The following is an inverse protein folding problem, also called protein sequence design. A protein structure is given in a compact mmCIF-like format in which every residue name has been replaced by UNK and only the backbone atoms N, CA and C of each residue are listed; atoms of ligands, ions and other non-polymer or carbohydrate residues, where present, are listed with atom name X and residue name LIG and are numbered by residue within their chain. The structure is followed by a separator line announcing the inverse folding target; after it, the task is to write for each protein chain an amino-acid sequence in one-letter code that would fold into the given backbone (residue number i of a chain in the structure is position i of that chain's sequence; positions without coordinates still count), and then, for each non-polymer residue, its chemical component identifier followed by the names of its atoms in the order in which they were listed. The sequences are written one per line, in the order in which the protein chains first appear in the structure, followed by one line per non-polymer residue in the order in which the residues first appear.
data_IF_010585296335
#
_entry.id   IF_010585296335
#
_cell.length_a   1.000
_cell.length_b   1.000
_cell.length_c   1.000
_cell.angle_alpha   90.00
_cell.angle_beta   90.00
_cell.angle_gamma   90.00
#
_symmetry.space_group_name_H-M   'P 1'
#
loop_
_entity.id
_entity.type
_entity.pdbx_description
1 polymer ?
#
# COMPACT_ATOMS: atom_id res chain seq x y z
N UNK A 1 -0.06 -47.00 -36.28
CA UNK A 1 -0.93 -45.60 -36.21
C UNK A 1 -0.50 -44.93 -35.15
N UNK A 2 0.55 -44.46 -34.78
CA UNK A 2 1.44 -43.55 -34.20
C UNK A 2 0.69 -42.69 -33.22
N UNK A 3 0.42 -43.21 -31.56
CA UNK A 3 -0.35 -42.22 -31.43
C UNK A 3 0.27 -40.80 -30.61
N UNK A 4 0.29 -40.41 -31.47
CA UNK A 4 0.57 -38.75 -30.99
C UNK A 4 0.53 -38.38 -29.72
N UNK A 5 1.42 -37.92 -28.87
CA UNK A 5 0.82 -37.31 -27.12
C UNK A 5 -0.06 -36.29 -27.44
N UNK A 6 -1.32 -36.36 -27.11
CA UNK A 6 -2.06 -35.47 -27.43
C UNK A 6 -1.56 -34.64 -25.57
N UNK A 7 -0.78 -33.13 -26.44
CA UNK A 7 -1.07 -32.35 -25.70
C UNK A 7 -1.98 -31.53 -24.97
N UNK A 8 -2.52 -31.80 -23.76
CA UNK A 8 -3.48 -31.35 -23.30
C UNK A 8 -2.60 -29.98 -22.52
N UNK A 9 -2.70 -28.28 -23.47
CA UNK A 9 -2.69 -27.54 -22.75
C UNK A 9 -3.34 -26.80 -21.74
N UNK A 10 -2.37 -26.92 -20.56
CA UNK A 10 -3.15 -26.48 -19.39
C UNK A 10 -4.15 -24.83 -19.85
N UNK A 11 -5.28 -24.61 -19.19
CA UNK A 11 -5.75 -24.01 -19.75
C UNK A 11 -5.51 -22.66 -18.61
N UNK A 12 -5.52 -21.73 -19.41
CA UNK A 12 -5.00 -20.59 -18.71
C UNK A 12 -6.26 -19.68 -18.05
N UNK A 13 -5.98 -20.03 -16.45
CA UNK A 13 -7.01 -19.74 -15.50
C UNK A 13 -7.01 -18.13 -15.01
N UNK A 14 -6.26 -17.50 -15.77
CA UNK A 14 -6.01 -15.87 -15.95
C UNK A 14 -6.66 -15.27 -16.68
N UNK A 15 -6.81 -16.32 -18.18
CA UNK A 15 -8.03 -15.60 -19.04
C UNK A 15 -9.79 -15.93 -18.56
N UNK A 16 -9.76 -16.90 -18.19
CA UNK A 16 -10.70 -17.90 -17.61
C UNK A 16 -11.76 -16.69 -17.09
N UNK A 17 -10.86 -15.76 -15.69
CA UNK A 17 -11.49 -14.36 -15.36
C UNK A 17 -11.73 -13.64 -16.33
N UNK A 18 -11.21 -13.24 -17.38
CA UNK A 18 -10.99 -12.28 -18.21
C UNK A 18 -12.30 -12.22 -18.73
N UNK A 19 -12.43 -14.17 -19.56
CA UNK A 19 -13.78 -14.41 -20.33
C UNK A 19 -15.13 -14.04 -19.67
N UNK A 20 -14.93 -14.96 -18.16
CA UNK A 20 -15.97 -14.46 -17.37
C UNK A 20 -16.89 -12.77 -16.98
N UNK A 21 -15.59 -11.87 -16.61
CA UNK A 21 -15.83 -11.04 -17.18
C UNK A 21 -15.50 -9.88 -18.39
N UNK A 22 -16.41 -11.07 -19.46
CA UNK A 22 -16.91 -9.83 -20.54
C UNK A 22 -15.48 -9.37 -20.77
N UNK A 23 -14.08 -9.86 -20.62
CA UNK A 23 -13.01 -8.61 -20.89
C UNK A 23 -13.19 -7.18 -20.06
N UNK A 24 -14.50 -6.77 -19.37
CA UNK A 24 -14.68 -5.57 -18.93
C UNK A 24 -14.00 -5.32 -17.48
N UNK A 25 -12.86 -3.81 -17.56
CA UNK A 25 -12.33 -3.37 -16.73
C UNK A 25 -12.83 -3.39 -14.89
N UNK A 26 -13.99 -2.76 -15.52
CA UNK A 26 -14.58 -2.18 -14.36
C UNK A 26 -15.51 -3.63 -13.44
N UNK A 27 -15.82 -4.79 -14.48
CA UNK A 27 -15.83 -5.81 -13.34
C UNK A 27 -14.75 -6.57 -12.99
N UNK A 28 -13.59 -6.59 -13.58
CA UNK A 28 -12.56 -7.22 -13.06
C UNK A 28 -11.90 -6.68 -11.63
N UNK A 29 -11.80 -5.12 -11.84
CA UNK A 29 -12.15 -4.35 -10.47
C UNK A 29 -12.85 -4.78 -9.78
N UNK A 30 -14.12 -4.76 -9.68
CA UNK A 30 -14.76 -5.32 -8.46
C UNK A 30 -14.66 -6.87 -8.29
N UNK A 31 -13.64 -7.27 -8.81
CA UNK A 31 -13.66 -9.22 -8.91
C UNK A 31 -12.20 -8.77 -7.57
N UNK A 32 -11.38 -7.74 -7.56
CA UNK A 32 -10.47 -7.45 -6.82
C UNK A 32 -10.97 -7.03 -5.72
N UNK A 33 -11.38 -6.18 -5.76
CA UNK A 33 -11.84 -5.50 -4.13
C UNK A 33 -13.00 -6.37 -4.00
N UNK A 34 -13.57 -7.34 -4.37
CA UNK A 34 -14.16 -8.41 -3.58
C UNK A 34 -13.59 -9.39 -2.78
N UNK A 35 -12.66 -10.04 -3.86
CA UNK A 35 -11.72 -11.04 -3.46
C UNK A 35 -10.76 -10.19 -1.63
N UNK A 36 -10.49 -9.19 -2.41
CA UNK A 36 -9.47 -8.22 -1.08
C UNK A 36 -9.83 -8.39 0.15
N UNK A 37 -11.14 -7.89 0.09
CA UNK A 37 -12.68 -6.96 1.19
C UNK A 37 -13.06 -8.85 1.72
N UNK A 38 -13.40 -10.13 0.90
CA UNK A 38 -14.05 -10.64 1.50
C UNK A 38 -13.05 -11.76 2.86
N UNK A 39 -11.73 -11.61 2.01
CA UNK A 39 -10.25 -12.00 2.74
C UNK A 39 -10.26 -11.35 3.62
N UNK A 40 -10.23 -10.14 3.60
CA UNK A 40 -10.28 -9.31 5.00
C UNK A 40 -10.71 -9.55 6.12
N UNK A 41 -12.48 -9.39 5.71
CA UNK A 41 -13.37 -9.79 6.82
C UNK A 41 -13.45 -11.30 7.34
N UNK A 42 -13.02 -12.18 6.28
CA UNK A 42 -12.65 -13.87 7.16
C UNK A 42 -11.29 -13.55 7.80
N UNK A 43 -10.42 -13.40 7.59
CA UNK A 43 -9.27 -13.25 8.43
C UNK A 43 -9.53 -12.57 9.41
N UNK A 44 -10.49 -10.65 9.59
CA UNK A 44 -10.59 -10.14 10.49
C UNK A 44 -11.81 -10.80 12.06
N UNK A 45 -12.37 -11.99 11.36
CA UNK A 45 -13.26 -12.72 12.26
C UNK A 45 -12.74 -13.74 12.77
N UNK A 46 -12.26 -14.46 11.93
CA UNK A 46 -11.26 -15.78 12.54
C UNK A 46 -9.60 -15.18 13.47
N UNK A 47 -9.48 -13.91 13.57
CA UNK A 47 -8.32 -13.62 14.45
C UNK A 47 -9.05 -12.66 15.43
N UNK A 48 -9.96 -12.22 15.93
CA UNK A 48 -11.08 -11.54 16.17
C UNK A 48 -11.73 -12.19 17.46
N UNK A 49 -11.50 -13.72 16.55
CA UNK A 49 -12.41 -14.68 18.06
C UNK A 49 -12.23 -14.73 19.26
N UNK A 50 -12.75 -14.92 20.02
CA UNK A 50 -12.42 -15.53 21.87
C UNK A 50 -11.64 -17.10 21.45
N UNK A 51 -10.32 -17.10 21.75
CA UNK A 51 -9.56 -17.98 21.80
C UNK A 51 -8.94 -18.26 20.84
N UNK A 52 -8.33 -17.15 20.02
CA UNK A 52 -7.59 -17.03 18.86
C UNK A 52 -6.09 -16.98 19.79
N UNK A 53 -5.15 -18.06 19.63
CA UNK A 53 -3.72 -18.07 20.39
C UNK A 53 -2.60 -18.18 19.49
N UNK A 54 -2.62 -18.63 18.39
CA UNK A 54 -1.32 -18.66 17.47
C UNK A 54 -1.81 -17.99 16.03
N UNK A 55 -0.48 -17.58 15.55
CA UNK A 55 -0.02 -17.09 14.13
C UNK A 55 0.49 -18.59 13.88
N UNK A 56 0.18 -18.38 12.31
CA UNK A 56 0.60 -19.59 11.39
C UNK A 56 2.51 -19.10 11.31
N UNK A 57 3.39 -19.25 11.69
CA UNK A 57 4.72 -18.86 11.97
C UNK A 57 5.13 -19.58 10.58
N UNK A 58 6.16 -18.68 9.58
CA UNK A 58 6.88 -19.39 8.68
C UNK A 58 7.94 -20.19 9.27
N UNK A 59 8.42 -21.46 9.54
CA UNK A 59 9.15 -21.97 9.76
C UNK A 59 10.57 -22.00 8.99
N UNK A 60 10.72 -21.81 7.70
CA UNK A 60 11.72 -21.79 6.86
C UNK A 60 12.84 -20.39 6.77
N UNK A 61 11.23 -19.45 7.29
CA UNK A 61 11.59 -17.87 7.07
C UNK A 61 12.33 -17.73 8.94
N UNK A 62 12.36 -18.61 9.77
CA UNK A 62 12.30 -18.60 10.80
C UNK A 62 14.24 -19.34 10.60
N UNK A 63 14.29 -20.25 10.11
CA UNK A 63 15.39 -21.09 10.38
C UNK A 63 16.59 -20.45 9.24
N UNK A 64 16.07 -19.71 8.34
CA UNK A 64 17.10 -19.01 7.71
C UNK A 64 17.52 -17.51 8.20
N UNK A 65 16.18 -16.97 8.70
CA UNK A 65 16.97 -16.09 9.36
C UNK A 65 17.75 -16.50 11.01
N UNK A 66 18.09 -17.43 11.32
CA UNK A 66 18.98 -18.34 12.40
C UNK A 66 20.21 -18.55 11.55
N UNK A 67 20.52 -19.10 10.66
CA UNK A 67 21.69 -19.10 9.62
C UNK A 67 22.06 -17.99 9.47
N UNK A 68 21.30 -16.99 8.67
CA UNK A 68 22.10 -15.76 9.08
C UNK A 68 23.13 -14.78 9.76
N UNK A 69 22.23 -15.25 10.89
CA UNK A 69 22.80 -15.21 12.58
C UNK A 69 24.21 -15.92 12.78
N UNK A 70 24.60 -17.09 11.82
CA UNK A 70 25.26 -18.10 12.34
C UNK A 70 25.14 -18.67 13.14
N UNK A 71 23.50 -19.26 13.68
CA UNK A 71 23.74 -20.37 14.30
C UNK A 71 23.09 -21.67 14.15
N UNK A 72 22.20 -21.52 12.41
CA UNK A 72 22.37 -22.82 12.04
C UNK A 72 23.21 -22.94 10.92
N UNK A 73 23.56 -23.99 10.24
CA UNK A 73 23.55 -23.98 8.51
C UNK A 73 22.90 -24.66 7.65
N UNK A 74 21.63 -23.73 8.33
CA UNK A 74 20.33 -24.12 7.32
C UNK A 74 20.64 -23.14 6.06
N UNK A 75 20.11 -24.60 5.05
CA UNK A 75 19.68 -23.55 3.69
C UNK A 75 18.25 -23.95 3.37
N UNK A 76 17.67 -23.10 2.67
CA UNK A 76 16.31 -22.98 2.25
C UNK A 76 16.57 -24.13 0.63
N UNK A 77 15.66 -25.41 0.95
CA UNK A 77 16.11 -26.34 -0.15
C UNK A 77 14.69 -25.62 -1.04
N UNK A 78 13.77 -25.09 -0.78
CA UNK A 78 12.71 -24.44 -2.00
C UNK A 78 13.61 -23.60 -3.02
N UNK A 79 13.67 -23.97 -4.50
CA UNK A 79 14.03 -23.31 -5.55
C UNK A 79 12.86 -22.75 -5.82
N UNK A 80 12.31 -21.30 -6.42
CA UNK A 80 10.77 -20.72 -7.35
C UNK A 80 11.48 -20.07 -8.12
N UNK A 81 10.55 -20.39 -9.16
CA UNK A 81 11.22 -19.10 -10.42
C UNK A 81 9.45 -18.51 -10.70
N UNK A 82 10.01 -16.80 -11.01
CA UNK A 82 8.99 -16.12 -10.41
C UNK A 82 9.05 -15.19 -11.70
N UNK A 83 8.30 -14.81 -12.19
CA UNK A 83 8.21 -13.16 -12.62
C UNK A 83 7.98 -11.78 -11.51
N UNK A 84 8.99 -10.91 -11.12
CA UNK A 84 7.99 -10.39 -10.33
C UNK A 84 8.50 -8.29 -10.74
N UNK A 85 7.56 -8.07 -10.20
CA UNK A 85 7.46 -6.46 -10.55
C UNK A 85 8.41 -5.90 -9.25
N UNK A 86 9.57 -4.82 -9.25
CA UNK A 86 9.65 -4.34 -8.25
C UNK A 86 8.96 -2.99 -8.00
N UNK A 87 8.24 -2.70 -6.78
CA UNK A 87 7.67 -1.42 -6.58
C UNK A 87 8.17 -0.34 -6.76
N UNK A 88 8.03 0.78 -7.02
CA UNK A 88 8.45 2.47 -7.04
C UNK A 88 9.16 2.86 -5.86
N UNK A 89 9.93 3.74 -5.63
CA UNK A 89 10.26 4.62 -4.55
C UNK A 89 9.08 4.86 -3.30
N UNK A 90 8.05 5.59 -3.91
CA UNK A 90 7.18 5.82 -3.50
C UNK A 90 6.13 4.77 -2.71
N UNK A 91 6.02 3.88 -3.26
CA UNK A 91 5.50 2.88 -2.71
C UNK A 91 6.32 1.59 -1.64
N UNK A 92 7.20 1.79 -1.61
CA UNK A 92 8.37 1.55 -0.52
C UNK A 92 8.33 2.49 0.51
N UNK A 93 8.17 3.76 0.76
CA UNK A 93 8.22 4.71 1.40
C UNK A 93 7.06 4.37 2.14
N UNK A 94 5.83 3.87 1.18
CA UNK A 94 4.59 3.98 2.07
C UNK A 94 4.80 2.32 2.96
N UNK A 95 5.14 1.35 2.29
CA UNK A 95 5.04 0.21 2.78
C UNK A 95 6.01 0.63 4.48
N UNK A 96 7.64 1.62 3.74
CA UNK A 96 8.45 1.84 5.50
C UNK A 96 7.55 1.94 6.93
N UNK A 97 6.53 3.37 6.84
CA UNK A 97 5.64 3.91 7.32
C UNK A 97 4.53 3.04 7.89
N UNK A 98 3.88 1.84 6.94
CA UNK A 98 3.00 1.32 7.43
C UNK A 98 3.66 0.33 8.41
N UNK A 99 5.40 -0.70 7.93
CA UNK A 99 5.82 -1.34 8.56
C UNK A 99 5.98 -0.48 10.26
N UNK A 100 6.42 0.39 10.51
CA UNK A 100 6.94 1.32 11.45
C UNK A 100 5.48 1.36 12.61
N UNK A 101 3.93 2.02 12.04
CA UNK A 101 3.22 1.50 13.27
C UNK A 101 2.21 0.24 13.75
N UNK A 102 2.75 -0.91 12.56
CA UNK A 102 2.65 -2.68 13.17
C UNK A 102 3.71 -3.14 13.80
N UNK A 103 5.13 -3.19 13.03
CA UNK A 103 6.20 -3.39 13.74
C UNK A 103 5.64 -4.01 15.47
N UNK A 104 5.86 -2.73 15.75
CA UNK A 104 6.39 -2.64 17.67
C UNK A 104 4.74 -3.30 18.07
N UNK A 105 3.61 -3.51 17.78
CA UNK A 105 3.04 -4.51 17.97
C UNK A 105 2.75 -5.68 18.24
N UNK A 106 3.49 -6.69 17.67
CA UNK A 106 3.74 -8.03 17.68
C UNK A 106 5.33 -8.61 17.50
N UNK A 107 6.30 -7.25 18.34
CA UNK A 107 7.56 -7.47 18.33
C UNK A 107 7.76 -9.10 19.73
N UNK A 108 8.52 -10.11 19.17
CA UNK A 108 9.43 -10.20 18.27
C UNK A 108 8.80 -10.75 16.92
N UNK A 109 7.71 -11.34 17.16
CA UNK A 109 6.74 -12.62 16.17
C UNK A 109 6.70 -11.74 15.32
N UNK A 110 6.68 -10.83 14.61
CA UNK A 110 6.36 -9.87 13.14
C UNK A 110 7.81 -9.66 12.27
N UNK A 111 8.69 -10.46 11.54
CA UNK A 111 9.38 -10.21 10.80
C UNK A 111 8.76 -9.30 9.36
N UNK A 112 9.97 -7.89 9.31
CA UNK A 112 9.09 -6.66 8.86
C UNK A 112 10.20 -7.17 7.19
N UNK A 113 9.27 -7.08 5.75
CA UNK A 113 10.28 -7.56 4.95
C UNK A 113 11.12 -6.11 4.61
N UNK A 114 12.46 -6.85 4.50
CA UNK A 114 13.44 -5.67 3.90
C UNK A 114 12.70 -4.68 2.91
N UNK A 115 13.75 -3.45 2.44
CA UNK A 115 13.03 -2.68 1.21
C UNK A 115 13.91 -2.80 -0.12
N UNK A 116 14.76 -3.77 0.07
CA UNK A 116 15.22 -4.43 -1.10
C UNK A 116 14.83 -5.85 -1.23
N UNK A 117 14.02 -6.46 -0.56
CA UNK A 117 13.38 -7.59 -0.88
C UNK A 117 11.89 -7.53 -1.37
N UNK A 118 11.30 -5.76 -1.15
CA UNK A 118 9.93 -5.45 -1.54
C UNK A 118 10.00 -5.89 -3.21
N UNK A 119 8.79 -6.68 -3.21
CA UNK A 119 8.56 -7.47 -4.84
C UNK A 119 6.48 -7.77 -4.73
N UNK A 120 6.37 -8.02 -6.01
CA UNK A 120 5.21 -8.15 -6.29
C UNK A 120 5.24 -9.31 -7.44
N UNK A 121 4.52 -10.75 -6.93
CA UNK A 121 4.61 -11.79 -7.97
C UNK A 121 3.79 -11.56 -9.22
N UNK A 122 4.23 -11.13 -10.47
CA UNK A 122 3.20 -11.23 -11.55
C UNK A 122 2.58 -12.40 -12.31
N UNK A 123 4.09 -13.40 -12.45
CA UNK A 123 3.37 -14.68 -13.09
C UNK A 123 4.84 -15.59 -11.95
N UNK A 124 4.67 -16.83 -11.09
CA UNK A 124 5.17 -17.96 -10.73
C UNK A 124 4.78 -18.69 -11.61
N UNK A 125 6.01 -19.47 -12.23
CA UNK A 125 6.04 -20.59 -13.04
C UNK A 125 6.47 -21.13 -12.57
N UNK A 126 7.09 -21.81 -11.47
CA UNK A 126 7.60 -23.08 -10.45
C UNK A 126 7.75 -22.74 -9.19
N UNK A 127 6.98 -23.49 -8.35
CA UNK A 127 7.97 -23.53 -6.74
C UNK A 127 8.15 -24.88 -6.32
N UNK A 128 9.02 -24.53 -5.46
CA UNK A 128 9.41 -25.92 -4.22
C UNK A 128 9.78 -26.79 -5.40
N UNK A 129 11.04 -26.38 -5.99
CA UNK A 129 11.51 -27.69 -6.53
C UNK A 129 13.09 -27.40 -6.75
N UNK A 130 13.90 -28.50 -6.57
CA UNK A 130 15.08 -28.64 -5.86
C UNK A 130 15.99 -27.94 -7.56
N UNK A 131 17.18 -27.70 -7.26
CA UNK A 131 18.30 -26.43 -7.26
C UNK A 131 18.19 -26.66 -9.86
N UNK A 132 18.75 -27.77 -9.60
CA UNK A 132 19.21 -28.73 -10.53
C UNK A 132 17.92 -28.43 -11.85
N UNK A 133 16.62 -28.51 -11.07
CA UNK A 133 15.34 -28.29 -12.12
C UNK A 133 14.93 -27.24 -11.97
N UNK A 134 15.17 -25.91 -11.43
CA UNK A 134 15.09 -24.58 -11.73
C UNK A 134 16.19 -24.02 -13.26
N UNK A 135 16.69 -24.81 -12.70
CA UNK A 135 18.14 -24.14 -13.41
C UNK A 135 18.14 -24.74 -15.23
N UNK A 136 17.61 -26.08 -15.20
CA UNK A 136 17.02 -26.68 -16.56
C UNK A 136 15.92 -25.61 -16.99
N UNK A 137 15.01 -25.16 -16.50
CA UNK A 137 13.97 -24.57 -16.90
C UNK A 137 14.16 -23.14 -16.86
N UNK A 138 15.09 -22.24 -16.31
CA UNK A 138 15.79 -21.18 -16.45
C UNK A 138 16.59 -20.71 -17.74
N UNK A 139 17.61 -22.18 -18.07
CA UNK A 139 18.23 -21.99 -19.01
C UNK A 139 17.43 -21.93 -20.38
N UNK A 140 16.59 -22.97 -20.42
CA UNK A 140 15.74 -22.99 -21.37
C UNK A 140 14.71 -21.42 -21.73
N UNK A 141 14.30 -20.84 -20.75
CA UNK A 141 13.77 -19.69 -20.78
C UNK A 141 14.96 -18.93 -21.36
N UNK A 142 15.76 -18.52 -20.62
CA UNK A 142 17.27 -17.96 -21.22
C UNK A 142 17.40 -18.16 -22.99
N UNK A 143 17.83 -19.63 -23.70
CA UNK A 143 18.32 -19.82 -24.34
C UNK A 143 16.85 -19.60 -25.81
N UNK A 144 15.68 -19.12 -25.31
CA UNK A 144 14.39 -18.80 -26.07
C UNK A 144 14.33 -17.31 -26.19
N UNK A 145 14.99 -16.43 -25.53
CA UNK A 145 15.16 -14.99 -25.40
C UNK A 145 14.25 -14.62 -24.74
N UNK A 146 13.06 -15.81 -24.24
CA UNK A 146 11.74 -14.99 -23.76
C UNK A 146 12.07 -14.40 -22.44
N UNK A 147 13.05 -14.68 -21.61
CA UNK A 147 13.15 -13.59 -20.54
C UNK A 147 13.78 -12.20 -20.97
N UNK A 148 13.98 -11.54 -21.86
CA UNK A 148 14.06 -10.51 -22.17
C UNK A 148 12.74 -10.27 -22.97
N UNK A 149 11.99 -10.72 -23.25
CA UNK A 149 10.86 -10.32 -23.63
C UNK A 149 9.80 -10.30 -22.34
N UNK A 150 10.02 -11.20 -21.70
CA UNK A 150 8.91 -11.03 -20.41
C UNK A 150 9.05 -9.36 -19.33
N UNK A 151 10.70 -9.43 -19.47
CA UNK A 151 11.30 -8.26 -18.38
C UNK A 151 10.65 -7.34 -19.49
N UNK A 152 10.65 -7.34 -20.40
CA UNK A 152 10.55 -5.96 -21.43
C UNK A 152 9.10 -5.30 -21.54
N UNK A 153 7.91 -6.61 -21.79
CA UNK A 153 6.67 -6.40 -21.63
C UNK A 153 5.84 -5.43 -21.40
N UNK A 154 6.12 -4.97 -20.30
CA UNK A 154 5.67 -3.93 -19.47
C UNK A 154 5.79 -2.49 -20.30
N UNK A 155 6.84 -2.43 -20.99
CA UNK A 155 7.10 -0.89 -21.95
C UNK A 155 6.87 -0.89 -22.62
N UNK A 156 5.31 -1.39 -23.54
CA UNK A 156 4.54 -1.56 -24.39
C UNK A 156 3.28 -1.90 -23.42
N UNK A 157 3.44 -2.94 -22.56
CA UNK A 157 2.19 -3.21 -22.04
C UNK A 157 1.96 -2.95 -20.66
N UNK A 158 1.57 -1.71 -20.72
CA UNK A 158 1.53 -0.79 -19.33
C UNK A 158 0.19 -1.18 -18.46
N UNK A 159 0.29 -2.44 -17.48
CA UNK A 159 -0.83 -2.15 -16.50
C UNK A 159 -0.74 -1.30 -15.32
N UNK A 160 -1.99 -0.99 -14.89
CA UNK A 160 -2.12 0.43 -13.69
C UNK A 160 -2.44 -0.32 -12.29
N UNK A 161 -1.99 -0.08 -11.45
CA UNK A 161 -2.72 -0.86 -9.54
C UNK A 161 -3.24 0.64 -9.31
N UNK A 162 -4.15 0.08 -8.67
CA UNK A 162 -4.84 1.13 -7.70
C UNK A 162 -5.47 0.91 -6.58
N UNK A 163 -5.40 2.10 -5.23
CA UNK A 163 -6.48 1.88 -4.13
C UNK A 163 -6.09 1.11 -3.30
N UNK A 164 -4.65 1.33 -3.02
CA UNK A 164 -3.96 0.39 -2.10
C UNK A 164 -4.81 0.28 -0.46
N UNK A 165 -4.54 -0.84 -0.17
CA UNK A 165 -5.06 -1.95 1.75
C UNK A 165 -4.10 -2.41 1.81
N UNK A 166 -3.99 -2.39 3.26
CA UNK A 166 -3.42 -3.45 4.02
C UNK A 166 -4.24 -4.87 3.88
N UNK A 167 -3.88 -6.17 3.54
CA UNK A 167 -4.58 -7.22 3.62
C UNK A 167 -4.17 -8.17 4.61
N UNK A 168 -4.59 -8.91 4.90
CA UNK A 168 -3.28 -9.96 6.29
C UNK A 168 -4.29 -11.12 6.30
N UNK A 169 -3.66 -12.11 6.63
CA UNK A 169 -3.92 -13.87 7.07
C UNK A 169 -3.31 -14.00 8.53
N UNK A 170 -3.47 -15.32 8.54
CA UNK A 170 -3.25 -15.77 9.79
C UNK A 170 -1.18 -15.77 9.12
N UNK A 171 -0.71 -15.94 8.66
CA UNK A 171 0.08 -16.50 8.05
C UNK A 171 1.56 -14.67 7.42
N UNK A 172 0.69 -13.71 6.85
CA UNK A 172 1.95 -12.73 6.24
C UNK A 172 0.33 -11.43 6.69
N UNK A 173 1.38 -10.11 6.40
CA UNK A 173 0.47 -8.60 6.05
C UNK A 173 0.94 -8.22 4.37
N UNK A 174 0.58 -8.32 3.85
CA UNK A 174 0.76 -7.63 2.72
C UNK A 174 -0.01 -6.13 2.14
N UNK A 175 0.33 -5.72 1.53
CA UNK A 175 0.26 -4.11 0.69
C UNK A 175 -1.16 -4.47 -0.47
N UNK A 176 -2.45 -4.61 -0.67
CA UNK A 176 -2.89 -5.00 -1.79
C UNK A 176 -3.30 -3.90 -2.36
N UNK A 177 -3.70 -3.93 -4.07
CA UNK A 177 -4.13 -3.32 -4.87
C UNK A 177 -4.68 -4.04 -5.18
N UNK A 178 -5.92 -2.94 -6.79
CA UNK A 178 -6.80 -3.52 -7.77
C UNK A 178 -6.02 -3.06 -8.92
N UNK A 179 -6.28 -3.59 -10.28
CA UNK A 179 -6.40 -2.64 -11.24
C UNK A 179 -7.00 -1.81 -11.60
N UNK A 180 -6.48 -1.00 -12.12
CA UNK A 180 -7.47 0.58 -12.61
C UNK A 180 -8.53 -0.21 -13.85
N UNK A 181 -9.71 0.80 -13.95
CA UNK A 181 -10.70 0.45 -14.83
C UNK A 181 -11.38 1.66 -15.34
N UNK A 182 -10.42 2.56 -15.43
CA UNK A 182 -11.10 4.30 -16.19
C UNK A 182 -10.49 5.14 -15.34
N UNK A 183 -9.61 5.37 -14.96
CA UNK A 183 -9.51 5.89 -13.83
C UNK A 183 -8.69 7.57 -14.05
N UNK A 184 -8.70 8.72 -14.03
CA UNK A 184 -7.95 9.98 -13.96
C UNK A 184 -6.75 9.82 -13.98
N UNK A 185 -5.74 9.85 -15.01
CA UNK A 185 -4.14 9.42 -15.45
C UNK A 185 -3.39 11.13 -15.15
N UNK A 186 -2.42 11.45 -14.27
CA UNK A 186 -2.33 12.76 -14.53
C UNK A 186 -0.50 12.28 -15.17
N UNK A 187 -0.07 11.30 -15.52
CA UNK A 187 1.55 10.63 -16.39
C UNK A 187 1.00 11.12 -17.23
N UNK A 188 1.97 11.19 -18.33
CA UNK A 188 1.98 11.72 -19.84
C UNK A 188 2.31 9.99 -20.60
N UNK A 189 2.66 9.18 -19.84
CA UNK A 189 2.83 7.65 -20.35
C UNK A 189 1.82 6.60 -20.19
N UNK A 190 0.61 6.77 -19.64
CA UNK A 190 -0.48 5.84 -19.67
C UNK A 190 -0.77 5.47 -21.07
N UNK A 191 -1.22 4.10 -20.36
CA UNK A 191 -2.28 3.48 -21.69
C UNK A 191 -3.50 4.17 -22.04
N UNK A 192 -4.06 4.92 -22.57
CA UNK A 192 -5.15 6.11 -22.32
C UNK A 192 -6.62 5.46 -22.27
N UNK A 193 -6.62 4.18 -21.67
CA UNK A 193 -8.10 4.08 -21.43
C UNK A 193 -8.50 2.64 -20.75
N UNK A 194 -7.64 1.82 -19.64
CA UNK A 194 -7.43 1.23 -18.82
C UNK A 194 -7.93 -0.49 -19.56
N UNK A 195 -8.16 -1.08 -20.56
CA UNK A 195 -8.67 -2.11 -21.48
C UNK A 195 -7.80 -3.06 -20.81
N UNK A 196 -6.39 -2.56 -20.92
CA UNK A 196 -5.27 -3.64 -20.89
C UNK A 196 -5.17 -3.57 -18.89
N UNK A 197 -6.08 -4.17 -18.67
CA UNK A 197 -5.69 -4.22 -16.70
C UNK A 197 -4.37 -5.18 -16.66
N UNK A 198 -4.02 -5.30 -15.34
CA UNK A 198 -2.98 -6.17 -14.22
C UNK A 198 -3.70 -7.31 -14.55
N UNK A 199 -4.64 -8.02 -14.74
CA UNK A 199 -5.00 -8.78 -14.89
C UNK A 199 -4.86 -9.81 -16.60
N UNK A 200 -4.49 -8.97 -17.02
CA UNK A 200 -4.51 -9.14 -18.75
C UNK A 200 -2.27 -9.30 -19.02
N UNK A 201 -2.28 -8.48 -18.18
CA UNK A 201 -0.47 -8.64 -17.83
C UNK A 201 -0.35 -10.20 -17.23
N UNK A 202 -1.00 -10.75 -16.69
CA UNK A 202 -0.76 -11.80 -16.05
C UNK A 202 -1.23 -12.87 -16.88
N UNK A 203 -2.14 -13.07 -17.83
CA UNK A 203 -2.93 -13.48 -18.93
C UNK A 203 -1.34 -13.95 -19.80
N UNK A 204 -1.28 -12.52 -20.47
CA UNK A 204 -0.40 -12.36 -21.46
C UNK A 204 1.18 -13.34 -20.69
N UNK A 205 1.55 -12.91 -19.70
CA UNK A 205 2.43 -13.43 -19.07
C UNK A 205 2.98 -15.12 -19.33
N UNK A 206 1.37 -15.42 -18.56
CA UNK A 206 1.18 -16.84 -18.55
C UNK A 206 1.35 -17.87 -20.28
N UNK A 207 0.52 -16.86 -20.84
CA UNK A 207 0.71 -17.63 -22.64
C UNK A 207 2.13 -17.24 -23.03
N UNK A 208 2.64 -15.91 -22.87
CA UNK A 208 3.79 -16.11 -23.53
C UNK A 208 4.86 -17.60 -22.94
N UNK A 209 4.91 -17.77 -21.35
CA UNK A 209 5.39 -18.38 -20.85
C UNK A 209 5.11 -20.19 -21.46
N UNK A 210 3.65 -20.12 -21.49
CA UNK A 210 3.45 -21.26 -21.81
C UNK A 210 3.23 -22.25 -23.37
N UNK A 211 3.65 -21.04 -23.83
CA UNK A 211 3.69 -20.89 -25.81
C UNK A 211 5.42 -21.64 -26.21
N UNK A 212 6.08 -21.19 -24.86
CA UNK A 212 7.49 -21.64 -25.35
C UNK A 212 7.49 -23.23 -24.98
N UNK A 213 6.90 -23.59 -24.71
CA UNK A 213 6.77 -25.21 -24.17
C UNK A 213 7.06 -25.13 -22.33
N UNK A 214 7.45 -24.08 -21.64
CA UNK A 214 8.26 -24.07 -20.30
C UNK A 214 6.43 -24.47 -19.64
N UNK A 215 6.33 -25.88 -18.88
CA UNK A 215 5.86 -26.14 -18.00
C UNK A 215 5.41 -24.91 -16.68
N UNK A 216 3.88 -24.56 -17.11
CA UNK A 216 3.41 -23.36 -15.89
C UNK A 216 2.76 -24.34 -14.40
N UNK A 217 3.25 -24.00 -13.43
CA UNK A 217 2.68 -24.56 -12.28
C UNK A 217 2.37 -23.55 -11.34
N UNK A 218 1.38 -22.11 -11.60
CA UNK A 218 1.22 -20.94 -10.74
C UNK A 218 0.52 -21.72 -9.47
N UNK A 219 0.52 -21.10 -8.73
CA UNK A 219 -0.46 -21.59 -6.96
C UNK A 219 -1.24 -20.34 -7.29
N UNK A 220 -1.36 -19.39 -7.53
CA UNK A 220 -2.18 -17.97 -7.35
C UNK A 220 -2.22 -17.49 -8.19
N UNK A 221 -3.91 -18.01 -8.92
CA UNK A 221 -4.58 -17.52 -9.94
C UNK A 221 -5.59 -16.73 -9.54
N UNK A 222 -5.88 -16.45 -9.02
CA UNK A 222 -6.95 -15.52 -8.02
C UNK A 222 -6.71 -14.09 -8.32
N UNK A 223 -7.77 -13.42 -8.41
CA UNK A 223 -7.28 -12.26 -8.40
C UNK A 223 -6.92 -11.24 -7.42
N UNK A 224 -5.15 -10.94 -6.99
CA UNK A 224 -4.65 -10.58 -6.51
C UNK A 224 -3.58 -9.83 -7.08
N UNK A 225 -3.25 -8.60 -6.65
CA UNK A 225 -2.14 -7.90 -6.91
C UNK A 225 -1.26 -7.02 -5.62
N UNK A 226 -0.18 -7.97 -4.91
CA UNK A 226 0.13 -7.28 -3.60
C UNK A 226 1.60 -7.42 -3.05
N UNK A 227 1.82 -6.49 -2.35
CA UNK A 227 3.39 -6.78 -2.12
C UNK A 227 3.19 -7.06 -0.19
N UNK A 228 3.97 -8.41 0.15
CA UNK A 228 4.21 -8.77 1.04
C UNK A 228 5.27 -7.87 1.69
N UNK A 229 4.22 -7.49 3.14
CA UNK A 229 5.47 -6.25 3.80
C UNK A 229 5.81 -6.63 5.42
N UNK A 230 5.15 -7.69 5.83
CA UNK A 230 5.44 -8.38 6.77
C UNK A 230 4.72 -10.33 6.83
N UNK A 231 5.65 -11.32 7.25
CA UNK A 231 5.31 -12.42 8.31
C UNK A 231 5.59 -12.57 9.19
N UNK A 232 4.72 -13.29 9.70
CA UNK A 232 4.78 -13.97 11.43
C UNK A 232 5.77 -15.22 11.57
N UNK A 233 6.60 -14.55 12.46
CA UNK A 233 7.89 -15.98 12.76
C UNK A 233 8.19 -16.56 14.22
N UNK A 234 8.65 -17.47 14.27
CA UNK A 234 8.70 -18.33 15.34
C UNK A 234 9.86 -16.70 16.67
N UNK A 235 9.41 -16.26 17.76
CA UNK A 235 10.29 -15.41 18.61
C UNK A 235 12.07 -16.71 18.48
N UNK A 236 12.93 -15.88 18.31
CA UNK A 236 14.32 -16.26 18.47
C UNK A 236 14.86 -17.08 20.20
N UNK A 237 14.02 -16.74 20.71
CA UNK A 237 13.81 -16.81 21.96
C UNK A 237 13.03 -16.98 22.60
N UNK A 238 13.04 -18.66 22.87
CA UNK A 238 12.01 -19.65 23.56
C UNK A 238 11.36 -18.74 25.03
N UNK A 239 12.33 -18.22 25.96
CA UNK A 239 11.94 -17.60 27.22
C UNK A 239 10.65 -16.73 27.29
N UNK A 240 10.50 -15.75 25.59
CA UNK A 240 9.55 -14.59 25.06
C UNK A 240 8.14 -15.71 24.60
N UNK A 241 8.16 -16.88 24.49
CA UNK A 241 7.07 -17.30 24.07
C UNK A 241 6.20 -17.46 25.56
N UNK A 242 7.03 -18.27 26.55
CA UNK A 242 6.10 -18.34 27.86
C UNK A 242 5.60 -17.35 28.54
N UNK A 243 5.45 -16.35 28.28
CA UNK A 243 5.30 -14.96 29.28
C UNK A 243 4.07 -14.60 29.09
N UNK A 244 3.41 -14.20 27.79
CA UNK A 244 2.09 -14.12 27.47
C UNK A 244 0.81 -15.03 27.45
N UNK A 245 0.04 -14.24 28.39
CA UNK A 245 -1.11 -15.28 28.59
C UNK A 245 -1.81 -15.50 27.36
N UNK A 246 -3.40 -16.21 27.41
CA UNK A 246 -4.17 -16.45 26.03
C UNK A 246 -4.61 -15.15 26.09
N UNK A 247 -5.25 -14.25 27.13
CA UNK A 247 -5.83 -13.36 27.02
C UNK A 247 -5.09 -12.05 26.58
N UNK A 248 -3.79 -11.95 27.07
CA UNK A 248 -2.73 -10.84 26.50
C UNK A 248 -2.41 -11.06 24.66
N UNK A 249 -2.55 -12.36 24.37
CA UNK A 249 -2.08 -12.26 22.91
C UNK A 249 -3.25 -12.12 22.18
N UNK A 250 -4.71 -12.89 22.39
CA UNK A 250 -5.88 -11.95 21.69
C UNK A 250 -5.97 -10.59 21.93
N UNK A 251 -5.15 -9.70 22.82
CA UNK A 251 -5.15 -8.39 22.99
C UNK A 251 -4.31 -7.79 21.96
N UNK A 252 -3.29 -8.37 21.89
CA UNK A 252 -1.99 -8.29 20.72
C UNK A 252 -2.53 -8.38 19.47
N UNK A 253 -3.43 -9.04 18.70
CA UNK A 253 -3.86 -9.81 17.61
C UNK A 253 -5.14 -8.63 16.75
N UNK A 254 -6.27 -8.20 18.50
CA UNK A 254 -7.29 -7.80 18.02
C UNK A 254 -6.71 -5.68 18.10
N UNK A 255 -5.58 -5.69 18.50
CA UNK A 255 -5.36 -4.28 18.32
C UNK A 255 -4.20 -3.91 17.11
N UNK A 256 -3.76 -4.87 16.41
CA UNK A 256 -2.82 -5.41 15.22
C UNK A 256 -3.83 -5.18 14.28
N UNK A 257 -5.40 -5.63 14.40
CA UNK A 257 -5.99 -5.60 13.65
C UNK A 257 -7.06 -4.38 13.56
N UNK A 258 -7.17 -3.51 14.78
CA UNK A 258 -7.69 -2.33 14.76
C UNK A 258 -6.68 -1.41 14.39
N UNK A 259 -5.43 -1.21 14.23
CA UNK A 259 -4.31 -0.83 13.91
C UNK A 259 -4.27 -0.84 12.35
N UNK A 260 -4.51 -1.84 11.87
CA UNK A 260 -4.50 -2.16 10.33
C UNK A 260 -5.94 -1.18 9.70
N UNK A 261 -6.76 -1.57 10.46
CA UNK A 261 -7.79 -0.97 10.32
C UNK A 261 -8.50 0.83 10.24
N UNK A 262 -7.64 1.17 10.74
CA UNK A 262 -7.65 2.17 11.21
C UNK A 262 -6.24 3.38 9.56
N UNK A 263 -5.52 2.13 9.73
CA UNK A 263 -4.40 2.64 8.41
C UNK A 263 -5.56 2.65 7.08
N UNK A 264 -5.85 1.98 7.21
CA UNK A 264 -6.79 1.17 5.86
C UNK A 264 -7.78 2.17 5.65
N UNK A 265 -7.88 3.04 6.52
CA UNK A 265 -9.28 3.84 6.60
C UNK A 265 -8.37 5.12 6.23
N UNK A 266 -6.97 5.57 6.59
CA UNK A 266 -6.47 6.53 6.35
C UNK A 266 -6.03 6.47 4.90
N UNK A 267 -5.88 5.08 4.30
CA UNK A 267 -5.49 4.92 2.92
C UNK A 267 -6.28 5.10 1.93
N UNK A 268 -7.82 5.07 2.83
CA UNK A 268 -8.97 5.45 1.61
C UNK A 268 -9.16 6.82 2.37
N UNK A 269 -8.65 7.42 2.75
CA UNK A 269 -9.13 8.87 3.49
C UNK A 269 -8.18 10.31 2.89
N UNK A 270 -8.16 10.88 1.72
CA UNK A 270 -7.88 11.86 1.56
C UNK A 270 -9.07 13.21 2.04
N UNK A 271 -8.39 14.13 2.54
CA UNK A 271 -9.02 15.34 2.92
C UNK A 271 -9.35 16.26 2.53
N UNK A 272 -10.37 16.40 1.36
CA UNK A 272 -10.58 17.31 0.46
C UNK A 272 -12.05 18.18 1.37
N UNK A 273 -11.68 19.60 1.22
CA UNK A 273 -12.57 20.74 1.22
C UNK A 273 -13.10 21.57 0.14
N UNK A 274 -14.52 21.54 -0.17
CA UNK A 274 -14.96 22.24 -0.99
C UNK A 274 -14.59 23.90 -1.13
N UNK A 275 -14.08 24.08 -1.94
CA UNK A 275 -14.07 25.75 -2.65
C UNK A 275 -14.83 26.92 -1.96
N UNK A 276 -16.23 26.15 -2.44
CA UNK A 276 -17.52 26.88 -1.84
C UNK A 276 -18.13 25.66 -0.27
N UNK A 277 -18.93 27.12 0.32
CA UNK A 277 -19.16 26.13 1.68
C UNK A 277 -20.67 27.36 1.95
N UNK A 278 -21.85 26.92 2.47
CA UNK A 278 -22.75 28.05 3.00
C UNK A 278 -22.95 28.00 4.31
N UNK A 279 -22.65 28.49 5.56
CA UNK A 279 -22.60 29.01 6.43
C UNK A 279 -22.89 30.22 6.83
N UNK A 280 -23.08 30.10 8.53
CA UNK A 280 -24.06 31.31 9.21
C UNK A 280 -22.79 32.86 8.99
N UNK A 281 -23.24 33.25 8.63
CA UNK A 281 -22.44 35.31 8.59
C UNK A 281 -22.77 35.68 9.82
N UNK A 282 -22.02 36.33 10.26
CA UNK A 282 -22.07 36.72 11.43
C UNK A 282 -21.96 38.68 11.19
N UNK A 283 -21.84 38.99 10.29
CA UNK A 283 -22.05 40.24 9.79
C UNK A 283 -23.21 40.83 10.07
N UNK A 284 -23.30 41.70 10.57
CA UNK A 284 -24.18 43.05 10.91
C UNK A 284 -25.36 42.89 9.51
N UNK A 285 -24.53 43.11 8.30
CA UNK A 285 -25.60 43.07 7.12
C UNK A 285 -26.03 42.23 6.54
N UNK A 286 -25.67 40.48 6.91
CA UNK A 286 -25.98 39.82 6.46
C UNK A 286 -27.01 38.51 7.97
N UNK A 287 -26.53 38.22 9.13
CA UNK A 287 -27.06 37.72 9.77
C UNK A 287 -27.83 36.32 9.49
N UNK A 288 -27.65 35.96 8.48
CA UNK A 288 -27.82 34.45 8.33
C UNK A 288 -27.27 33.57 7.15
N UNK A 289 -27.28 32.53 6.90
CA UNK A 289 -26.97 31.50 6.05
C UNK A 289 -26.28 32.25 4.66
N UNK A 290 -25.21 31.96 4.42
CA UNK A 290 -24.84 32.73 3.02
C UNK A 290 -23.58 31.89 2.60
N UNK A 291 -23.54 32.30 1.13
CA UNK A 291 -22.10 30.85 0.57
C UNK A 291 -21.18 32.21 1.14
N UNK A 292 -20.16 31.52 1.23
CA UNK A 292 -18.38 31.31 1.41
C UNK A 292 -17.79 30.87 0.38
N UNK A 293 -16.49 31.50 -0.35
CA UNK A 293 -15.58 31.51 -0.78
C UNK A 293 -14.68 30.86 0.47
N UNK A 294 -13.77 29.85 0.39
CA UNK A 294 -13.20 29.20 1.41
C UNK A 294 -11.86 29.14 0.94
N UNK A 295 -10.89 30.06 1.20
CA UNK A 295 -9.11 29.74 1.14
C UNK A 295 -8.48 29.28 2.23
N UNK A 296 -7.25 28.72 2.44
CA UNK A 296 -6.79 28.30 3.61
C UNK A 296 -5.77 29.45 4.01
N UNK A 297 -5.84 29.29 4.92
CA UNK A 297 -4.64 30.60 6.11
C UNK A 297 -3.43 30.17 5.48
N UNK A 298 -2.90 30.94 5.28
CA UNK A 298 -1.32 31.51 5.03
C UNK A 298 -0.98 32.47 6.04
N UNK A 299 0.20 32.52 6.97
CA UNK A 299 0.49 33.24 8.16
C UNK A 299 1.53 34.68 6.78
N UNK A 300 1.15 35.66 7.15
CA UNK A 300 1.61 36.56 6.87
C UNK A 300 2.69 37.40 6.99
N UNK A 301 3.67 38.33 6.38
CA UNK A 301 5.11 38.37 6.76
C UNK A 301 5.28 39.16 8.23
N UNK A 302 6.40 38.85 9.03
CA UNK A 302 6.53 39.04 10.22
C UNK A 302 6.59 40.66 9.97
N UNK A 303 5.94 41.59 10.73
CA UNK A 303 6.27 43.05 11.05
C UNK A 303 7.43 42.93 11.78
N UNK A 304 8.18 44.57 11.23
CA UNK A 304 9.55 44.37 12.07
C UNK A 304 9.24 46.03 12.91
N UNK A 305 8.13 46.29 12.61
CA UNK A 305 7.94 47.49 13.91
C UNK A 305 6.86 46.91 14.94
N UNK A 306 6.50 45.76 14.81
CA UNK A 306 5.58 45.27 15.79
C UNK A 306 6.85 45.47 17.01
N UNK A 307 6.21 45.93 18.26
CA UNK A 307 6.86 46.09 19.54
C UNK A 307 7.96 44.97 19.84
N UNK A 308 7.19 43.73 20.34
CA UNK A 308 7.98 42.72 20.30
C UNK A 308 9.32 42.61 19.41
N UNK A 309 9.03 42.84 18.63
CA UNK A 309 10.44 42.48 17.18
C UNK A 309 11.22 43.83 17.50
N UNK A 310 10.65 45.03 17.56
CA UNK A 310 11.48 46.51 17.97
C UNK A 310 12.49 45.99 18.87
N UNK A 311 11.71 45.64 20.49
CA UNK A 311 12.35 45.27 21.45
C UNK A 311 14.02 44.14 21.89
N UNK A 312 13.34 43.38 20.68
CA UNK A 312 14.34 42.15 20.58
C UNK A 312 15.15 42.48 19.51
N UNK A 313 15.26 43.45 18.60
CA UNK A 313 16.23 43.37 17.61
C UNK A 313 17.35 44.89 18.28
N UNK A 314 16.85 45.53 19.82
CA UNK A 314 16.94 46.18 20.37
C UNK A 314 18.07 45.53 21.55
N UNK A 315 17.70 44.53 21.90
CA UNK A 315 18.37 43.70 22.90
C UNK A 315 19.18 42.79 22.04
N UNK A 316 19.02 42.33 20.88
CA UNK A 316 20.26 41.32 20.37
C UNK A 316 21.22 42.82 20.15
N UNK A 317 20.72 43.80 19.39
CA UNK A 317 22.11 44.43 19.25
C UNK A 317 23.30 44.45 20.20
N UNK A 318 24.73 44.79 19.46
CA UNK A 318 25.84 44.28 20.99
C UNK A 318 26.61 43.56 20.57
N UNK A 319 27.26 43.10 21.98
CA UNK A 319 27.85 41.83 22.53
C UNK A 319 26.77 40.49 23.38
N UNK A 320 27.06 39.71 23.50
CA UNK A 320 26.83 38.73 24.57
C UNK A 320 25.99 37.63 23.24
N UNK A 321 26.34 37.37 22.07
CA UNK A 321 25.39 36.56 21.37
C UNK A 321 23.40 36.65 21.60
N UNK A 322 23.19 35.16 21.57
CA UNK A 322 21.73 34.59 21.45
C UNK A 322 21.18 35.12 22.59
N UNK A 323 20.00 35.71 22.65
CA UNK A 323 19.62 36.85 23.80
C UNK A 323 17.95 35.71 24.32
N UNK A 324 17.45 35.66 23.27
CA UNK A 324 16.36 34.68 23.75
C UNK A 324 16.42 33.11 23.22
N UNK A 325 15.43 32.39 23.90
CA UNK A 325 16.00 31.32 23.86
C UNK A 325 14.98 30.58 22.59
N UNK A 326 15.85 29.30 21.75
CA UNK A 326 15.64 28.75 20.49
C UNK A 326 14.89 27.51 20.72
N UNK A 327 14.05 27.37 20.16
CA UNK A 327 13.15 26.18 20.30
C UNK A 327 13.24 24.68 19.39
N UNK A 328 14.13 24.02 19.71
CA UNK A 328 15.14 22.63 19.49
C UNK A 328 14.06 21.17 19.29
N UNK A 329 13.02 21.54 20.15
CA UNK A 329 12.71 19.70 20.45
C UNK A 329 10.62 19.60 19.52
N UNK A 330 11.07 20.46 18.28
CA UNK A 330 9.94 20.00 17.87
C UNK A 330 9.20 18.14 17.57
N UNK A 331 7.92 18.23 18.32
CA UNK A 331 7.67 16.41 18.25
C UNK A 331 6.34 16.61 17.38
N UNK A 332 6.14 17.64 17.12
CA UNK A 332 5.19 17.46 16.02
C UNK A 332 5.06 17.85 14.59
N UNK A 333 4.56 16.79 13.81
CA UNK A 333 5.02 16.20 12.21
C UNK A 333 3.57 17.15 11.69
N UNK A 334 2.46 17.39 12.22
CA UNK A 334 1.39 18.15 11.52
C UNK A 334 1.03 19.59 11.86
N UNK A 335 0.30 20.62 11.71
CA UNK A 335 -0.40 21.40 11.51
C UNK A 335 -1.85 21.30 11.80
N UNK A 336 -2.91 21.98 13.20
CA UNK A 336 -4.27 22.28 12.38
C UNK A 336 -4.25 23.59 11.21
N UNK A 337 -5.45 22.98 10.43
CA UNK A 337 -5.45 23.72 9.44
C UNK A 337 -6.29 24.74 9.87
N UNK A 338 -6.15 25.56 9.43
CA UNK A 338 -7.41 26.81 9.44
C UNK A 338 -7.85 27.53 8.10
N UNK A 339 -8.84 27.22 8.09
CA UNK A 339 -9.92 27.68 6.59
C UNK A 339 -10.08 29.30 6.45
N UNK A 340 -9.95 30.40 5.76
CA UNK A 340 -10.40 31.73 5.47
C UNK A 340 -11.72 31.83 4.75
N UNK A 341 -13.03 31.69 5.15
CA UNK A 341 -14.54 32.10 4.63
C UNK A 341 -14.89 33.30 4.70
N UNK A 342 -14.67 33.87 3.26
CA UNK A 342 -15.09 35.34 3.06
C UNK A 342 -16.41 35.27 2.33
N UNK A 343 -17.45 35.82 2.73
CA UNK A 343 -19.05 36.14 2.50
C UNK A 343 -18.58 36.18 1.20
N UNK A 344 -19.65 35.60 0.32
CA UNK A 344 -20.10 36.66 -1.06
C UNK A 344 -21.06 37.68 -1.43
N UNK A 345 -22.10 37.99 -0.30
CA UNK A 345 -22.56 38.90 -0.07
C UNK A 345 -21.54 40.23 0.32
N UNK A 346 -21.39 40.36 1.68
CA UNK A 346 -20.70 41.30 2.69
C UNK A 346 -19.30 41.29 3.04
N UNK A 347 -18.30 40.29 1.97
CA UNK A 347 -17.24 40.65 2.09
C UNK A 347 -16.73 40.37 3.30
N UNK A 348 -17.18 39.85 4.59
CA UNK A 348 -16.53 39.50 5.72
C UNK A 348 -16.32 38.15 5.91
N UNK A 349 -15.16 38.36 6.44
CA UNK A 349 -13.91 37.13 6.38
C UNK A 349 -13.95 36.52 7.94
N UNK A 350 -14.42 35.17 8.12
CA UNK A 350 -14.37 34.40 9.61
C UNK A 350 -13.02 33.11 9.27
N UNK A 351 -12.86 32.48 10.28
CA UNK A 351 -11.84 31.85 10.29
C UNK A 351 -12.34 30.63 11.21
N UNK A 352 -11.77 29.27 10.25
CA UNK A 352 -12.69 27.53 11.49
C UNK A 352 -11.09 26.78 11.43
N UNK A 353 -10.83 26.58 12.16
CA UNK A 353 -10.29 25.54 12.30
C UNK A 353 -10.02 24.36 12.63
N UNK A 354 -9.47 23.62 11.54
CA UNK A 354 -9.84 22.02 11.61
C UNK A 354 -9.22 21.20 12.55
N UNK A 355 -9.12 19.95 12.63
CA UNK A 355 -8.31 18.35 13.14
C UNK A 355 -7.19 18.45 12.46
N UNK A 356 -6.41 17.71 12.89
CA UNK A 356 -4.84 18.11 12.51
C UNK A 356 -5.03 16.90 11.38
N UNK A 357 -4.40 16.75 10.55
CA UNK A 357 -4.17 15.77 9.39
C UNK A 357 -2.76 16.08 8.58
N UNK A 358 -2.53 15.06 7.37
CA UNK A 358 -1.10 15.02 7.24
C UNK A 358 -1.19 15.96 5.15
N UNK A 359 -2.31 15.25 4.66
CA UNK A 359 -2.66 16.09 3.47
C UNK A 359 -4.15 16.48 3.82
N UNK A 360 -3.86 17.88 3.05
CA UNK A 360 -5.19 18.52 2.92
C UNK A 360 -5.01 19.24 1.22
N UNK A 361 -6.41 19.23 0.78
CA UNK A 361 -6.44 19.89 -0.41
C UNK A 361 -7.59 20.68 -0.29
N UNK A 362 -7.96 21.53 -1.27
CA UNK A 362 -8.70 22.80 -1.45
C UNK A 362 -9.65 22.76 -2.63
N UNK A 363 -10.72 22.01 -2.42
CA UNK A 363 -11.60 21.91 -3.91
C UNK A 363 -10.79 20.91 -4.96
N UNK A 364 -10.57 19.93 -4.08
CA UNK A 364 -10.18 19.09 -5.39
C UNK A 364 -11.53 17.82 -5.50
N UNK A 365 -11.06 16.77 -5.96
CA UNK A 365 -12.59 16.28 -6.93
C UNK A 365 -13.12 15.35 -5.65
N UNK A 366 -14.71 15.26 -5.38
CA UNK A 366 -15.42 15.24 -4.77
C UNK A 366 -15.39 13.46 -5.32
N UNK A 367 -15.06 12.90 -3.99
CA UNK A 367 -14.45 11.33 -4.38
C UNK A 367 -15.84 10.88 -4.90
N UNK A 368 -15.51 10.44 -6.36
CA UNK A 368 -16.81 9.66 -7.38
C UNK A 368 -16.76 8.56 -6.77
N UNK A 369 -17.92 7.54 -6.76
CA UNK A 369 -18.06 6.28 -5.86
C UNK A 369 -17.44 5.43 -6.82
N UNK A 370 -16.69 4.78 -6.50
CA UNK A 370 -15.82 3.94 -7.17
C UNK A 370 -14.64 4.44 -8.48
N UNK A 371 -14.24 5.55 -8.30
CA UNK A 371 -13.31 6.12 -8.51
C UNK A 371 -11.57 5.36 -7.93
N UNK A 372 -10.90 5.19 -8.78
CA UNK A 372 -9.49 5.16 -8.48
C UNK A 372 -8.26 5.96 -9.25
N UNK A 373 -7.18 5.36 -8.40
CA UNK A 373 -6.35 6.32 -8.40
C UNK A 373 -5.31 5.66 -9.50
N UNK A 374 -4.30 6.30 -10.02
CA UNK A 374 -2.79 5.88 -10.96
C UNK A 374 -1.63 5.59 -10.39
N UNK A 375 -0.85 4.37 -10.98
CA UNK A 375 0.50 4.35 -11.14
C UNK A 375 0.82 4.53 -12.42
#
# INVERSE_FOLDING_TARGET
MTNEPQHVTAENQFQQLITRYENDPKKLQIAYENHRSNRNALFRDQICQPGFCEWKEDEILSKVLEAEKGLTDFVDPRNNLAFWARPPKHIRDLVYKIQKEIGPLIDPGLWLVPPHHLHMTTLEIRSALTGPEIDEIAASLQMSGLVAELANYTLTHRARLVKPIISYDTSAIALSFVPAAGEEDRHVYSGKDDQFTYHHLRSDLYNIVTQSGCPIAARYTVPSAHITIARFIAPSDPKKRESASAKEFEKKASRLIDKIDDLNHELRSDVNIPKTRRTYCKSKDCHKHQQHKVTQYKAGKASLFAQGKRRYDRKQSGYGGQTKPVFHKKAKTTKKVVLRLECTACKAKKQLALKRCKHFELGGDKKTKGAALVF
#
